data_IF_873174103384
#
_entry.id   IF_873174103384
#
_cell.length_a   1.000
_cell.length_b   1.000
_cell.length_c   1.000
_cell.angle_alpha   90.00
_cell.angle_beta   90.00
_cell.angle_gamma   90.00
#
_symmetry.space_group_name_H-M   'P 1'
#
loop_
_entity.id
_entity.type
_entity.pdbx_description
1 polymer ?
#
# COMPACT_ATOMS: atom_id res chain seq x y z
N UNK A 1 -17.36 -3.81 4.55
CA UNK A 1 -17.63 -2.66 3.68
C UNK A 1 -16.89 -1.83 4.73
N UNK A 2 -15.68 -1.07 3.98
CA UNK A 2 -14.72 0.45 4.22
C UNK A 2 -15.39 0.73 5.28
N UNK A 3 -14.69 1.26 6.19
CA UNK A 3 -15.26 2.39 7.28
C UNK A 3 -15.66 3.69 6.90
N UNK A 4 -15.70 4.29 7.72
CA UNK A 4 -16.10 5.69 7.05
C UNK A 4 -14.63 6.67 7.07
N UNK A 5 -14.11 6.51 8.24
CA UNK A 5 -12.77 6.86 8.82
C UNK A 5 -11.48 6.89 8.03
N UNK A 6 -11.72 4.94 6.98
CA UNK A 6 -10.91 4.57 5.93
C UNK A 6 -11.00 5.54 5.03
N UNK A 7 -12.53 5.73 4.41
CA UNK A 7 -13.02 6.59 2.99
C UNK A 7 -12.53 7.96 3.24
N UNK A 8 -12.53 8.56 4.59
CA UNK A 8 -12.47 10.05 4.03
C UNK A 8 -11.44 10.37 4.64
N UNK A 9 -10.08 9.39 5.15
CA UNK A 9 -8.80 9.55 5.10
C UNK A 9 -8.15 9.38 3.78
N UNK A 10 -8.67 8.66 2.81
CA UNK A 10 -8.25 8.31 1.42
C UNK A 10 -8.93 8.86 1.01
N UNK A 11 -9.87 10.04 0.71
CA UNK A 11 -10.34 11.28 -0.15
C UNK A 11 -9.43 12.19 0.33
N UNK A 12 -9.41 12.93 1.44
CA UNK A 12 -8.46 13.88 2.16
C UNK A 12 -6.90 13.49 1.41
N UNK A 13 -6.74 12.59 1.30
CA UNK A 13 -5.26 12.09 0.69
C UNK A 13 -4.92 12.43 -0.88
N UNK A 14 -6.01 11.88 -1.68
CA UNK A 14 -6.50 12.08 -2.99
C UNK A 14 -6.59 13.83 -3.52
N UNK A 15 -7.46 14.84 -2.65
CA UNK A 15 -7.64 16.00 -2.61
C UNK A 15 -6.29 16.57 -2.60
N UNK A 16 -6.05 16.27 -1.76
CA UNK A 16 -4.51 17.15 -1.60
C UNK A 16 -3.40 16.39 -2.44
N UNK A 17 -2.94 15.62 -2.73
CA UNK A 17 -2.52 14.70 -4.07
C UNK A 17 -2.71 15.49 -4.93
N UNK A 18 -4.58 15.86 -5.81
CA UNK A 18 -4.59 16.70 -6.64
C UNK A 18 -4.61 17.87 -7.02
N UNK A 19 -4.64 18.56 -5.87
CA UNK A 19 -4.54 20.25 -5.87
C UNK A 19 -3.24 20.62 -5.48
N UNK A 20 -2.23 19.53 -5.03
CA UNK A 20 -0.80 19.95 -5.52
C UNK A 20 -0.31 19.72 -6.88
N UNK A 21 -0.67 18.34 -6.70
CA UNK A 21 -0.27 17.74 -8.88
C UNK A 21 -1.12 18.82 -9.26
N UNK A 22 -2.48 19.27 -9.25
CA UNK A 22 -2.78 20.09 -10.44
C UNK A 22 -2.18 21.43 -10.56
N UNK A 23 -1.72 22.05 -9.27
CA UNK A 23 -1.50 22.94 -9.26
C UNK A 23 0.14 23.40 -9.66
N UNK A 24 1.00 22.14 -10.47
CA UNK A 24 1.98 22.30 -11.10
C UNK A 24 1.97 22.51 -12.35
N UNK A 25 0.25 22.37 -13.06
CA UNK A 25 -0.13 22.85 -14.19
C UNK A 25 0.26 20.99 -15.37
N UNK A 26 0.83 19.75 -15.21
CA UNK A 26 0.67 19.06 -15.34
C UNK A 26 -0.35 18.04 -15.57
N UNK A 27 -1.26 17.70 -14.98
CA UNK A 27 -2.59 17.26 -14.91
C UNK A 27 -3.31 17.44 -16.36
N UNK A 28 -3.30 16.80 -17.33
CA UNK A 28 -4.27 16.91 -18.54
C UNK A 28 -4.78 15.80 -19.08
N UNK A 29 -5.94 16.22 -20.05
CA UNK A 29 -6.73 14.71 -20.39
C UNK A 29 -6.16 13.66 -20.64
N UNK A 30 -5.41 14.07 -21.17
CA UNK A 30 -4.33 13.01 -22.09
C UNK A 30 -3.88 11.98 -21.13
N UNK A 31 -3.36 12.77 -20.61
CA UNK A 31 -2.75 12.04 -18.84
C UNK A 31 -2.98 11.06 -18.47
N UNK A 32 -4.18 10.79 -18.76
CA UNK A 32 -5.25 9.61 -18.24
C UNK A 32 -5.67 8.80 -18.90
N UNK A 33 -5.33 9.02 -20.06
CA UNK A 33 -5.38 8.13 -21.25
C UNK A 33 -4.09 7.46 -21.98
N UNK A 34 -3.12 7.94 -21.25
CA UNK A 34 -2.10 7.48 -21.44
C UNK A 34 -1.83 5.96 -21.91
N UNK A 35 -1.29 5.47 -22.59
CA UNK A 35 -0.92 4.24 -23.88
C UNK A 35 -0.18 3.23 -22.58
N UNK A 36 -0.95 2.56 -22.60
CA UNK A 36 -0.03 1.36 -21.70
C UNK A 36 1.32 0.40 -22.46
N UNK A 37 2.31 1.08 -21.72
CA UNK A 37 3.36 0.32 -22.44
C UNK A 37 3.75 -0.85 -22.16
N UNK A 38 4.94 -1.64 -22.60
CA UNK A 38 5.64 -2.73 -21.79
C UNK A 38 5.69 -2.07 -20.53
N UNK A 39 6.57 -1.32 -20.13
CA UNK A 39 7.40 -1.28 -19.27
C UNK A 39 6.22 -0.47 -18.12
N UNK A 40 5.37 -0.30 -18.53
CA UNK A 40 4.03 0.02 -17.53
C UNK A 40 3.22 -1.51 -17.19
N UNK A 41 3.12 -2.17 -17.90
CA UNK A 41 2.73 -3.73 -17.24
C UNK A 41 3.93 -4.50 -16.66
N UNK A 42 5.17 -4.13 -17.13
CA UNK A 42 6.10 -4.99 -15.86
C UNK A 42 6.11 -4.22 -14.68
N UNK A 43 5.94 -3.07 -14.31
CA UNK A 43 5.45 -1.74 -13.27
C UNK A 43 4.33 -2.71 -12.87
N UNK A 44 3.24 -2.28 -13.23
CA UNK A 44 2.29 -3.12 -12.53
C UNK A 44 2.58 -4.70 -12.32
N UNK A 45 3.26 -5.38 -12.95
CA UNK A 45 3.11 -6.86 -12.15
C UNK A 45 4.48 -6.79 -10.91
N UNK A 46 5.31 -6.23 -11.18
CA UNK A 46 6.03 -5.67 -9.64
C UNK A 46 5.12 -5.19 -8.26
N UNK A 47 4.46 -4.33 -9.07
CA UNK A 47 3.59 -3.69 -8.09
C UNK A 47 2.51 -4.69 -7.55
N UNK A 48 2.26 -5.53 -8.10
CA UNK A 48 1.20 -6.46 -7.65
C UNK A 48 1.78 -7.29 -6.66
N UNK A 49 3.09 -7.59 -6.84
CA UNK A 49 3.80 -8.60 -5.68
C UNK A 49 3.33 -8.98 -4.26
N UNK A 50 3.17 -8.16 -3.72
CA UNK A 50 2.78 -7.81 -1.99
C UNK A 50 1.27 -8.67 -1.84
N UNK A 51 0.41 -7.72 -3.23
CA UNK A 51 -0.83 -8.40 -2.98
C UNK A 51 -1.32 -9.66 -3.25
N UNK A 52 -0.16 -10.11 -4.36
CA UNK A 52 -0.67 -11.78 -5.18
C UNK A 52 -0.26 -12.45 -3.47
N UNK A 53 0.93 -12.02 -2.88
CA UNK A 53 1.50 -13.01 -1.58
C UNK A 53 0.44 -12.98 -0.39
N UNK A 54 -0.22 -11.85 -0.32
CA UNK A 54 -1.82 -11.62 0.52
C UNK A 54 -2.28 -12.63 0.22
N UNK A 55 -3.17 -12.54 -1.06
CA UNK A 55 -4.12 -13.48 -1.22
C UNK A 55 -3.70 -14.63 -1.64
N UNK A 56 -2.15 -15.77 -1.67
CA UNK A 56 -1.56 -16.54 -1.74
C UNK A 56 -1.57 -17.22 -0.07
N UNK A 57 -0.86 -16.08 0.74
CA UNK A 57 -1.35 -16.94 2.23
C UNK A 57 -2.93 -16.60 2.66
N UNK A 58 -3.76 -15.57 2.50
CA UNK A 58 -5.30 -15.80 2.40
C UNK A 58 -5.90 -16.82 2.06
N UNK A 59 -5.53 -17.63 1.29
CA UNK A 59 -6.33 -18.61 0.19
C UNK A 59 -6.28 -20.31 0.65
N UNK A 60 -4.72 -19.65 1.17
CA UNK A 60 -3.78 -21.59 1.17
C UNK A 60 -2.98 -21.15 2.26
N UNK A 61 -3.37 -21.20 3.66
CA UNK A 61 -2.54 -20.83 5.01
C UNK A 61 -2.32 -21.94 5.05
N UNK A 62 -2.51 -23.25 5.02
CA UNK A 62 -2.16 -24.36 5.72
C UNK A 62 -0.75 -25.45 4.61
N UNK A 63 -1.20 -24.32 3.42
CA UNK A 63 -0.20 -25.13 2.01
C UNK A 63 1.01 -24.03 1.98
N UNK A 64 1.03 -22.76 3.07
CA UNK A 64 1.58 -21.84 3.50
C UNK A 64 2.95 -22.10 4.34
N UNK A 65 1.88 -22.77 5.50
CA UNK A 65 2.45 -23.64 6.89
C UNK A 65 3.24 -24.54 7.19
N UNK A 66 2.97 -25.10 5.86
CA UNK A 66 3.11 -27.02 5.57
C UNK A 66 4.86 -26.55 4.78
N UNK A 67 4.74 -25.36 3.69
CA UNK A 67 5.97 -25.24 3.03
C UNK A 67 7.16 -24.25 3.93
N UNK A 68 6.81 -23.84 4.92
CA UNK A 68 7.23 -22.74 6.09
C UNK A 68 8.02 -23.95 6.76
N UNK A 69 7.11 -24.74 7.88
CA UNK A 69 7.88 -25.92 8.33
C UNK A 69 8.93 -26.93 7.73
N UNK A 70 9.13 -26.63 6.53
CA UNK A 70 10.15 -27.73 5.96
C UNK A 70 10.68 -27.03 4.95
N UNK A 71 10.69 -25.60 4.35
CA UNK A 71 12.25 -24.74 4.32
C UNK A 71 12.69 -23.70 5.27
N UNK A 72 12.00 -23.37 6.35
CA UNK A 72 12.22 -22.66 7.56
C UNK A 72 12.03 -23.62 9.07
N UNK A 73 12.43 -24.41 9.32
CA UNK A 73 11.71 -25.13 10.49
C UNK A 73 12.23 -24.25 11.87
N UNK A 74 12.91 -23.40 11.73
CA UNK A 74 13.29 -22.24 13.42
C UNK A 74 12.44 -21.21 12.74
N UNK A 75 11.73 -20.77 12.48
CA UNK A 75 11.09 -19.97 11.67
C UNK A 75 9.32 -19.99 12.03
N UNK A 76 9.00 -18.78 12.36
CA UNK A 76 7.30 -18.88 12.59
C UNK A 76 6.99 -18.46 11.02
N UNK A 77 6.01 -19.33 10.74
CA UNK A 77 4.99 -18.78 9.49
C UNK A 77 4.81 -17.20 9.23
N UNK A 78 4.44 -16.92 9.90
CA UNK A 78 4.17 -14.94 10.24
C UNK A 78 5.65 -14.13 9.77
N UNK A 79 6.66 -14.71 10.71
CA UNK A 79 7.81 -14.08 10.21
C UNK A 79 8.50 -14.41 9.11
N UNK A 80 8.20 -15.61 8.23
CA UNK A 80 8.58 -16.08 7.29
C UNK A 80 7.63 -15.20 5.77
N UNK A 81 6.03 -15.02 6.24
CA UNK A 81 5.41 -13.75 5.42
C UNK A 81 5.96 -12.44 5.48
N UNK A 82 6.09 -12.05 7.21
CA UNK A 82 6.52 -10.72 7.20
C UNK A 82 7.74 -10.15 6.26
N UNK A 83 8.50 -11.41 6.34
CA UNK A 83 9.94 -10.95 5.73
C UNK A 83 9.69 -11.12 4.07
N UNK A 84 8.78 -11.88 3.43
CA UNK A 84 8.28 -12.20 2.24
C UNK A 84 7.79 -10.96 1.79
N UNK A 85 6.88 -10.21 2.53
CA UNK A 85 6.49 -8.76 2.59
C UNK A 85 7.15 -7.94 1.95
N UNK A 86 7.93 -7.57 3.37
CA UNK A 86 8.76 -6.50 3.34
C UNK A 86 10.04 -6.95 1.77
N UNK A 87 10.22 -7.83 1.07
CA UNK A 87 10.84 -7.95 -0.10
C UNK A 87 10.09 -7.69 -1.14
N UNK A 88 8.77 -8.14 -1.07
CA UNK A 88 7.93 -7.40 -2.06
C UNK A 88 7.57 -6.12 -1.88
N UNK A 89 7.24 -5.26 -0.98
CA UNK A 89 7.11 -3.50 -0.88
C UNK A 89 8.78 -3.08 -1.16
N UNK A 90 9.53 -3.81 -1.22
CA UNK A 90 11.48 -3.52 -2.05
C UNK A 90 10.47 -3.60 -3.19
N UNK A 91 10.69 -4.70 -3.87
CA UNK A 91 10.19 -5.13 -5.20
C UNK A 91 8.91 -3.97 -5.98
N UNK A 92 8.03 -3.81 -5.20
CA UNK A 92 7.53 -2.36 -5.62
C UNK A 92 7.73 -1.16 -5.53
N UNK A 93 8.47 -0.45 -4.86
CA UNK A 93 9.18 0.52 -4.99
C UNK A 93 10.16 0.73 -6.30
N UNK A 94 11.28 -0.76 -6.61
CA UNK A 94 11.80 -0.85 -7.20
C UNK A 94 11.31 -0.65 -8.46
N UNK A 95 10.10 -1.36 -8.95
CA UNK A 95 9.24 -1.63 -10.16
C UNK A 95 8.94 0.12 -10.40
N UNK A 96 8.39 0.92 -9.57
CA UNK A 96 7.81 2.24 -9.75
C UNK A 96 9.38 2.94 -9.96
N UNK A 97 9.87 3.48 -9.14
CA UNK A 97 11.67 3.82 -9.25
C UNK A 97 11.73 3.41 -11.05
N UNK A 98 12.15 2.39 -11.24
CA UNK A 98 12.91 1.62 -12.35
C UNK A 98 12.01 1.66 -13.54
N UNK A 99 11.09 2.18 -13.54
CA UNK A 99 9.81 2.76 -14.44
C UNK A 99 10.01 4.34 -14.93
N UNK A 100 10.24 4.78 -13.44
CA UNK A 100 10.18 6.18 -13.51
C UNK A 100 11.64 6.68 -14.29
N UNK A 101 12.56 6.40 -13.87
CA UNK A 101 13.56 6.40 -14.70
C UNK A 101 14.10 6.24 -16.17
N UNK A 102 12.71 5.67 -16.63
CA UNK A 102 12.79 5.16 -18.19
C UNK A 102 12.21 6.40 -18.69
N UNK A 103 11.46 7.44 -17.86
CA UNK A 103 11.02 8.66 -17.96
C UNK A 103 11.59 10.13 -17.53
N UNK A 104 12.98 9.81 -17.42
CA UNK A 104 13.75 11.36 -16.96
C UNK A 104 14.78 10.78 -15.75
N UNK A 105 15.54 11.69 -15.20
CA UNK A 105 16.46 11.43 -13.98
C UNK A 105 15.49 11.64 -13.02
N UNK A 106 15.47 10.43 -11.86
CA UNK A 106 14.56 10.48 -10.59
C UNK A 106 14.65 11.26 -9.95
N UNK A 107 16.34 11.62 -9.46
CA UNK A 107 16.45 12.55 -8.34
C UNK A 107 16.52 14.08 -8.95
N UNK A 108 16.16 14.52 -10.16
CA UNK A 108 16.36 15.46 -10.80
C UNK A 108 14.42 15.53 -10.20
N UNK A 109 13.29 14.54 -10.76
CA UNK A 109 12.16 14.56 -11.20
C UNK A 109 12.03 14.80 -9.14
N UNK A 110 12.75 14.42 -8.28
CA UNK A 110 12.31 14.34 -7.41
C UNK A 110 12.84 16.06 -6.41
N UNK A 111 14.26 16.49 -6.56
CA UNK A 111 14.45 17.95 -6.26
C UNK A 111 14.25 18.87 -7.21
N UNK A 112 13.75 18.88 -8.12
CA UNK A 112 13.11 20.02 -8.81
C UNK A 112 11.95 20.25 -8.54
N UNK A 113 10.85 19.80 -7.68
CA UNK A 113 9.14 20.03 -6.75
C UNK A 113 9.52 21.10 -6.14
N UNK A 114 8.50 21.98 -6.39
CA UNK A 114 8.03 23.05 -5.30
C UNK A 114 7.93 22.57 -3.81
N UNK A 115 8.57 23.45 -3.44
CA UNK A 115 8.02 23.13 -1.59
C UNK A 115 7.03 23.07 -0.84
N UNK A 116 5.48 23.27 -1.38
CA UNK A 116 3.96 22.98 -1.51
C UNK A 116 3.98 21.52 -1.66
N UNK A 117 4.80 20.78 -2.72
CA UNK A 117 4.77 19.65 -2.95
C UNK A 117 5.80 19.03 -2.10
N UNK A 118 6.39 19.25 -1.82
CA UNK A 118 7.54 18.67 -0.54
C UNK A 118 6.78 18.30 0.41
N UNK A 119 6.79 19.24 1.10
CA UNK A 119 5.67 19.30 2.30
C UNK A 119 4.23 18.44 2.44
N UNK A 120 3.81 18.43 1.48
CA UNK A 120 2.51 17.68 1.18
C UNK A 120 2.57 16.12 1.08
N UNK A 121 3.97 15.93 0.14
CA UNK A 121 4.20 14.45 0.37
C UNK A 121 4.68 13.91 1.85
N UNK A 122 5.71 15.13 2.20
CA UNK A 122 5.86 14.76 3.78
C UNK A 122 4.96 14.21 4.51
N UNK A 123 4.29 15.27 4.55
CA UNK A 123 2.98 15.26 5.03
C UNK A 123 2.14 13.61 5.26
N UNK A 124 1.80 13.69 3.45
CA UNK A 124 1.13 12.16 3.41
C UNK A 124 1.98 10.96 3.87
N UNK A 125 3.02 10.69 4.15
CA UNK A 125 3.93 10.01 3.99
C UNK A 125 4.04 9.48 5.81
N UNK A 126 4.16 11.07 6.26
CA UNK A 126 4.38 10.92 7.94
C UNK A 126 2.91 10.71 8.27
N UNK A 127 1.68 10.95 8.19
CA UNK A 127 0.53 10.27 8.48
C UNK A 127 0.57 8.65 8.10
N UNK A 128 0.91 8.50 6.95
CA UNK A 128 0.89 7.23 6.63
C UNK A 128 1.44 6.12 7.32
N UNK A 129 2.14 6.39 7.12
CA UNK A 129 3.41 5.87 8.68
C UNK A 129 3.29 5.81 9.63
N UNK A 130 2.63 6.70 10.12
CA UNK A 130 2.11 6.91 11.74
C UNK A 130 0.84 5.94 12.06
N UNK A 131 -0.30 5.81 11.31
CA UNK A 131 -0.85 4.61 11.04
C UNK A 131 -0.52 3.33 11.21
N UNK A 132 0.47 2.95 9.87
CA UNK A 132 1.28 1.96 9.81
C UNK A 132 2.19 1.12 11.41
N UNK A 133 2.75 2.25 11.62
CA UNK A 133 3.03 2.22 12.93
C UNK A 133 1.95 1.89 14.18
N UNK A 134 1.69 2.44 14.65
CA UNK A 134 0.50 2.64 15.23
C UNK A 134 -0.61 0.95 15.31
N UNK A 135 -0.63 0.60 13.93
CA UNK A 135 -1.05 -0.95 14.40
C UNK A 135 -0.30 -1.90 14.70
N UNK A 136 1.12 -1.88 14.31
CA UNK A 136 2.28 -2.62 14.92
C UNK A 136 2.25 -2.38 16.86
N UNK A 137 1.91 -1.38 17.30
CA UNK A 137 1.88 -1.11 18.50
C UNK A 137 0.70 -1.63 19.13
N UNK A 138 -0.29 -1.75 18.43
CA UNK A 138 -1.67 -2.10 19.24
C UNK A 138 -1.97 -3.10 18.65
N UNK A 139 -1.46 -4.32 17.90
CA UNK A 139 -1.62 -6.08 17.31
C UNK A 139 -0.12 -6.21 17.10
N UNK A 140 0.43 -5.98 16.87
CA UNK A 140 2.15 -6.52 16.93
C UNK A 140 2.00 -6.94 15.86
N UNK A 141 3.41 -7.50 14.97
CA UNK A 141 3.64 -8.24 13.74
C UNK A 141 2.31 -9.44 13.86
N UNK A 142 2.31 -9.95 14.83
CA UNK A 142 1.05 -11.24 14.59
C UNK A 142 -0.30 -10.64 14.16
N UNK A 143 -0.50 -9.43 14.45
CA UNK A 143 -2.24 -9.24 14.22
C UNK A 143 -1.55 -8.49 12.56
N UNK A 144 -1.04 -8.02 11.87
CA UNK A 144 -0.51 -7.32 10.69
C UNK A 144 -0.38 -8.41 9.93
N UNK A 145 0.35 -9.38 10.20
CA UNK A 145 0.56 -10.74 8.82
C UNK A 145 -0.30 -11.97 9.00
N UNK A 146 -1.22 -11.83 9.11
CA UNK A 146 -2.06 -12.77 9.57
C UNK A 146 -2.45 -13.79 10.20
N UNK A 147 -1.41 -13.49 11.71
CA UNK A 147 -1.26 -14.81 12.35
C UNK A 147 -2.73 -15.33 12.70
N UNK A 148 -3.41 -14.72 12.81
CA UNK A 148 -4.65 -15.67 13.25
C UNK A 148 -5.21 -17.16 11.80
N UNK A 149 -4.60 -16.51 10.73
CA UNK A 149 -4.71 -17.70 9.74
C UNK A 149 -3.41 -18.98 10.16
N UNK A 150 -2.54 -17.87 10.48
CA UNK A 150 -1.22 -18.49 10.81
C UNK A 150 -1.35 -19.30 11.86
N UNK A 151 -2.04 -19.89 12.93
CA UNK A 151 -1.86 -20.33 14.01
C UNK A 151 -1.04 -19.41 15.09
N UNK A 152 -1.25 -18.48 15.25
CA UNK A 152 -0.96 -17.26 16.02
C UNK A 152 -1.98 -16.71 16.78
N UNK A 153 -2.35 -16.60 18.43
CA UNK A 153 -3.38 -16.28 18.68
C UNK A 153 -3.44 -14.24 18.53
N UNK A 154 -4.09 -13.74 17.80
CA UNK A 154 -4.37 -12.24 17.48
C UNK A 154 -5.53 -11.50 18.50
N UNK A 155 -5.56 -10.38 19.25
CA UNK A 155 -6.62 -10.20 20.50
C UNK A 155 -7.13 -9.13 19.44
N UNK A 156 -8.77 -8.81 19.30
CA UNK A 156 -9.10 -7.80 18.87
C UNK A 156 -8.41 -6.46 20.01
N UNK A 157 -8.18 -5.53 18.97
CA UNK A 157 -7.85 -4.34 19.69
C UNK A 157 -9.05 -3.13 19.62
N UNK A 158 -8.70 -2.21 20.86
CA UNK A 158 -9.89 -0.96 21.18
C UNK A 158 -9.10 0.12 20.82
N UNK A 159 -7.54 0.03 20.99
CA UNK A 159 -6.41 1.09 20.83
C UNK A 159 -6.48 1.91 19.76
N UNK A 160 -5.83 3.30 19.88
CA UNK A 160 -5.66 3.65 18.18
C UNK A 160 -5.11 2.88 17.09
N UNK A 161 -4.81 2.77 15.65
CA UNK A 161 -5.95 3.26 14.95
C UNK A 161 -7.59 2.86 15.50
N UNK A 162 -7.67 1.86 15.70
CA UNK A 162 -9.15 0.85 15.89
C UNK A 162 -10.12 1.99 16.50
N UNK A 163 -9.73 2.52 17.40
CA UNK A 163 -11.07 3.71 18.21
C UNK A 163 -11.51 4.37 17.24
N UNK A 164 -10.37 5.19 16.51
CA UNK A 164 -10.76 6.51 15.35
C UNK A 164 -11.73 5.81 14.34
N UNK A 165 -12.08 4.61 14.61
CA UNK A 165 -13.10 4.09 13.38
C UNK A 165 -12.25 3.72 12.41
N UNK A 166 -11.17 3.29 12.09
CA UNK A 166 -10.24 2.82 11.19
C UNK A 166 -10.70 1.02 11.02
N UNK A 167 -11.21 0.59 10.16
CA UNK A 167 -11.14 -0.53 9.67
C UNK A 167 -9.55 -1.25 9.49
N UNK A 168 -8.94 -1.05 8.29
CA UNK A 168 -7.81 -0.99 7.58
C UNK A 168 -6.87 -0.02 7.60
N UNK A 169 -6.63 0.36 8.71
CA UNK A 169 -5.41 1.55 9.07
C UNK A 169 -3.85 0.81 8.59
N UNK A 170 -3.31 0.01 7.97
CA UNK A 170 -2.85 -0.43 7.44
C UNK A 170 -2.65 0.07 6.43
N UNK A 171 -4.09 -0.37 5.35
CA UNK A 171 -4.16 0.03 3.86
C UNK A 171 -4.52 1.09 3.31
N UNK A 172 -4.68 2.16 4.48
CA UNK A 172 -4.96 3.84 4.35
C UNK A 172 -4.12 4.33 4.57
N UNK A 173 -3.31 3.59 5.53
CA UNK A 173 -1.12 3.94 5.80
C UNK A 173 -0.62 3.86 4.74
N UNK A 174 -0.64 2.65 4.15
CA UNK A 174 0.17 1.89 3.34
C UNK A 174 -0.04 2.95 1.70
N UNK A 175 -1.38 3.36 1.36
CA UNK A 175 -1.74 4.23 0.29
C UNK A 175 -1.70 5.83 0.18
N UNK A 176 -1.68 6.06 1.99
CA UNK A 176 -0.79 8.01 1.80
C UNK A 176 0.28 7.87 1.79
N UNK A 177 1.04 7.13 1.94
CA UNK A 177 2.52 7.02 2.24
C UNK A 177 3.04 6.91 0.55
N UNK A 178 1.73 6.03 -0.05
CA UNK A 178 2.07 5.65 -1.43
C UNK A 178 2.34 7.12 -2.85
N UNK A 179 1.03 7.71 -1.87
CA UNK A 179 0.73 9.18 -2.35
C UNK A 179 1.07 9.96 -2.51
N UNK A 180 2.41 10.17 -1.44
CA UNK A 180 3.22 11.42 -1.25
C UNK A 180 4.52 10.88 -1.99
N UNK A 181 4.94 9.44 -2.50
CA UNK A 181 5.50 9.13 -3.45
C UNK A 181 5.26 9.89 -5.19
N UNK A 182 4.13 8.94 -5.05
CA UNK A 182 3.77 9.72 -6.73
C UNK A 182 3.16 11.30 -6.69
N UNK A 183 3.61 11.62 -5.47
CA UNK A 183 3.45 13.24 -5.58
C UNK A 183 4.54 13.66 -5.89
N UNK A 184 5.81 13.22 -5.68
CA UNK A 184 6.89 13.62 -6.19
C UNK A 184 7.66 13.16 -7.76
N UNK A 185 6.64 12.36 -7.87
CA UNK A 185 7.41 11.38 -9.05
C UNK A 185 6.53 12.21 -10.20
N UNK A 186 5.19 13.32 -9.68
CA UNK A 186 4.62 14.06 -10.79
C UNK A 186 5.26 14.86 -11.49
N UNK A 187 6.15 14.30 -12.64
CA UNK A 187 6.36 15.35 -13.43
C UNK A 187 5.34 15.64 -14.66
N UNK A 188 5.62 16.38 -15.77
CA UNK A 188 4.96 16.68 -16.94
C UNK A 188 5.16 15.26 -17.45
N UNK A 189 6.33 14.48 -17.57
CA UNK A 189 6.74 13.55 -18.39
C UNK A 189 6.33 11.77 -18.00
N UNK A 190 6.09 12.11 -16.59
CA UNK A 190 5.76 10.85 -16.22
C UNK A 190 3.85 10.62 -15.99
N UNK A 191 3.30 11.60 -15.96
CA UNK A 191 2.20 11.77 -15.94
C UNK A 191 1.64 11.67 -17.35
N UNK A 192 2.30 11.58 -18.65
CA UNK A 192 2.17 11.61 -19.77
C UNK A 192 2.20 10.17 -20.01
N UNK A 193 3.27 9.36 -19.45
CA UNK A 193 3.93 8.37 -19.04
C UNK A 193 3.01 7.41 -18.45
N UNK A 194 2.09 7.62 -18.10
CA UNK A 194 0.86 6.65 -17.32
C UNK A 194 1.19 6.44 -16.22
N UNK A 195 1.82 7.14 -15.44
CA UNK A 195 1.82 7.89 -13.33
C UNK A 195 0.69 7.06 -13.17
N UNK A 196 -0.46 7.81 -13.18
CA UNK A 196 -1.75 7.91 -13.04
C UNK A 196 -2.34 6.65 -13.30
N UNK A 197 -2.50 5.64 -14.32
CA UNK A 197 -2.69 4.36 -14.55
C UNK A 197 -1.99 3.41 -13.19
N UNK A 198 -0.50 3.73 -13.29
CA UNK A 198 0.12 2.83 -12.32
C UNK A 198 -0.72 3.20 -10.73
N UNK A 199 -0.84 4.75 -10.50
CA UNK A 199 -1.33 5.04 -9.10
C UNK A 199 -2.99 4.59 -9.32
N UNK A 200 -4.10 4.57 -10.29
CA UNK A 200 -5.14 3.54 -10.13
C UNK A 200 -4.78 1.55 -10.01
N UNK A 201 -3.70 1.23 -10.54
CA UNK A 201 -3.85 0.07 -10.10
C UNK A 201 -3.82 -0.24 -8.90
N UNK A 202 -2.48 0.57 -8.76
CA UNK A 202 -1.93 0.45 -6.94
C UNK A 202 -3.15 0.51 -6.10
N UNK A 203 -3.93 1.29 -6.10
CA UNK A 203 -5.15 1.86 -5.40
C UNK A 203 -5.85 0.62 -5.69
N UNK A 204 -6.17 0.08 -6.58
CA UNK A 204 -7.44 -0.77 -7.13
C UNK A 204 -6.80 -2.38 -5.99
N UNK A 205 -5.86 -2.49 -6.16
CA UNK A 205 -4.91 -3.35 -5.20
C UNK A 205 -4.99 -3.64 -4.32
N UNK A 206 -5.12 -1.95 -3.19
CA UNK A 206 -5.28 -1.85 -2.40
C UNK A 206 -6.87 -1.87 -1.50
N UNK A 207 -8.00 -1.74 -2.70
CA UNK A 207 -9.14 -1.77 -2.71
C UNK A 207 -9.24 -3.48 -2.37
N UNK A 208 -8.78 -4.09 -3.24
CA UNK A 208 -9.08 -5.95 -3.60
C UNK A 208 -8.32 -6.28 -2.68
N UNK A 209 -7.41 -5.81 -1.75
CA UNK A 209 -7.15 -6.53 -0.80
C UNK A 209 -7.74 -6.18 0.26
N UNK A 210 -8.59 -5.51 0.72
CA UNK A 210 -9.72 -4.67 1.75
C UNK A 210 -10.53 -5.31 1.76
N UNK A 211 -10.90 -5.58 1.08
CA UNK A 211 -12.36 -6.61 0.14
C UNK A 211 -12.49 -8.06 0.57
N UNK A 212 -10.84 -8.62 0.13
CA UNK A 212 -11.02 -9.62 0.23
C UNK A 212 -10.39 -10.07 1.80
N UNK A 213 -10.13 -9.02 2.89
CA UNK A 213 -10.39 -9.15 3.96
C UNK A 213 -11.22 -8.79 4.85
N UNK A 214 -12.45 -8.57 4.11
CA UNK A 214 -13.29 -8.08 4.80
C UNK A 214 -14.22 -9.30 4.75
N UNK A 215 -13.93 -10.35 3.71
CA UNK A 215 -14.88 -11.33 3.57
C UNK A 215 -14.91 -12.18 4.65
N UNK A 216 -13.88 -12.34 5.44
CA UNK A 216 -13.33 -13.40 6.42
C UNK A 216 -12.54 -13.52 7.57
N UNK A 217 -13.19 -12.27 7.85
CA UNK A 217 -12.71 -11.21 8.79
C UNK A 217 -13.10 -12.51 10.76
N UNK A 218 -12.00 -12.09 11.14
CA UNK A 218 -12.38 -12.95 12.52
C UNK A 218 -13.19 -12.46 13.30
N UNK A 219 -14.13 -12.34 12.44
CA UNK A 219 -15.97 -12.10 13.57
C UNK A 219 -15.86 -13.09 14.42
N UNK A 220 -15.25 -14.18 15.04
CA UNK A 220 -15.79 -14.13 16.90
C UNK A 220 -15.82 -13.14 17.45
N UNK A 221 -17.32 -12.75 17.37
CA UNK A 221 -18.72 -11.91 18.52
C UNK A 221 -18.40 -12.75 19.33
N UNK A 222 -17.93 -11.64 20.53
CA UNK A 222 -17.69 -12.73 21.93
C UNK A 222 -18.97 -13.36 22.25
N UNK A 223 -18.90 -14.50 22.52
CA UNK A 223 -19.53 -14.93 23.66
C UNK A 223 -19.28 -14.40 24.78
N UNK A 224 -20.36 -13.75 25.20
CA UNK A 224 -20.64 -13.10 26.37
C UNK A 224 -22.23 -12.56 26.04
#
# INVERSE_FOLDING_TARGET
MLARADVACLVAGFSLWFSVVGASGGLSADAFFAALTLRSVLAALLISSSHVLYALVWYSPKSFMSLCAALAPRSTAVSVFSALVAVAKVTQQVGLIGWASTHGNVLEMVISMGAVRWVTALLLMGVGQSLNLSIYRAIGKDGVYYGFKLGRPVPWSTAFPFNAGFRHPQYVGGMLSQLGVFALLATPSSLHAGLLALMAWWVLLYALTSLMEASDDNDIKGAD
#
